data_IF_717047235434
#
_entry.id   IF_717047235434
#
_cell.length_a   1.000
_cell.length_b   1.000
_cell.length_c   1.000
_cell.angle_alpha   90.00
_cell.angle_beta   90.00
_cell.angle_gamma   90.00
#
_symmetry.space_group_name_H-M   'P 1'
#
loop_
_entity.id
_entity.type
_entity.pdbx_description
1 polymer ?
#
# COMPACT_ATOMS: atom_id res chain seq x y z
N UNK A 1 -5.59 15.80 0.29
CA UNK A 1 -4.03 16.51 1.12
C UNK A 1 -4.78 16.90 2.63
N UNK A 2 -5.43 17.89 2.71
CA UNK A 2 -6.00 18.38 4.38
C UNK A 2 -6.71 16.99 5.18
N UNK A 3 -7.68 15.85 4.76
CA UNK A 3 -8.09 15.23 5.15
C UNK A 3 -6.63 13.99 5.36
N UNK A 4 -6.00 13.81 4.64
CA UNK A 4 -4.78 12.85 4.77
C UNK A 4 -4.09 13.22 6.12
N UNK A 5 -3.83 14.69 6.31
CA UNK A 5 -2.61 15.20 7.12
C UNK A 5 -3.14 15.27 8.26
N UNK A 6 -4.70 15.78 8.29
CA UNK A 6 -5.12 15.78 9.91
C UNK A 6 -5.96 14.38 10.37
N UNK A 7 -6.16 13.62 9.51
CA UNK A 7 -5.96 11.66 10.05
C UNK A 7 -5.03 11.25 10.79
N UNK A 8 -3.70 11.75 10.34
CA UNK A 8 -2.27 11.83 11.14
C UNK A 8 -2.25 11.97 12.08
N UNK A 9 -2.27 13.71 12.19
CA UNK A 9 -2.13 14.14 13.12
C UNK A 9 -3.08 13.61 14.33
N UNK A 10 -4.49 13.38 13.85
CA UNK A 10 -5.02 12.45 15.18
C UNK A 10 -4.69 11.00 15.75
N UNK A 11 -4.18 10.24 14.49
CA UNK A 11 -3.40 9.06 14.45
C UNK A 11 -1.87 9.26 15.67
N UNK A 12 -1.41 10.26 15.64
CA UNK A 12 -0.03 10.44 15.92
C UNK A 12 -0.41 10.97 17.58
N UNK A 13 -1.56 11.80 17.46
CA UNK A 13 -2.09 12.71 18.73
C UNK A 13 -2.07 11.84 19.83
N UNK A 14 -3.18 10.57 19.37
CA UNK A 14 -3.67 9.36 19.78
C UNK A 14 -2.64 8.64 20.62
N UNK A 15 -1.57 8.68 19.67
CA UNK A 15 -0.34 7.79 20.27
C UNK A 15 0.20 8.45 21.18
N UNK A 16 0.47 9.39 21.05
CA UNK A 16 1.21 10.08 21.87
C UNK A 16 0.81 10.34 23.46
N UNK A 17 -0.87 10.67 23.19
CA UNK A 17 -1.37 10.63 24.40
C UNK A 17 -1.67 9.20 25.54
N UNK A 18 -1.57 7.97 24.53
CA UNK A 18 -1.50 7.03 25.14
C UNK A 18 -0.08 6.56 25.65
N UNK A 19 0.92 6.93 24.99
CA UNK A 19 2.16 6.86 25.43
C UNK A 19 2.57 7.93 26.84
N UNK A 20 2.17 8.88 27.08
CA UNK A 20 2.25 9.86 27.96
C UNK A 20 1.64 8.85 29.10
N UNK A 21 0.02 8.69 28.90
CA UNK A 21 -0.70 8.14 29.95
C UNK A 21 0.12 6.85 30.45
N UNK A 22 0.92 5.63 29.68
CA UNK A 22 1.07 4.90 29.97
C UNK A 22 2.37 5.15 30.63
N UNK A 23 3.65 5.83 30.33
CA UNK A 23 4.91 6.01 30.74
C UNK A 23 5.33 6.85 31.83
N UNK A 24 4.53 7.79 31.95
CA UNK A 24 4.49 9.09 32.29
C UNK A 24 5.18 10.35 31.53
N UNK A 25 5.07 11.32 31.96
CA UNK A 25 5.97 12.36 30.74
C UNK A 25 7.33 12.26 30.97
N UNK A 26 7.67 11.96 31.72
CA UNK A 26 9.57 12.17 31.65
C UNK A 26 10.00 11.31 30.59
N UNK A 27 9.04 10.04 30.49
CA UNK A 27 9.52 8.36 29.89
C UNK A 27 9.45 9.05 28.49
N UNK A 28 8.02 9.64 28.41
CA UNK A 28 6.82 9.86 26.97
C UNK A 28 7.66 11.03 25.83
N UNK A 29 8.85 12.06 26.89
CA UNK A 29 8.99 13.21 25.79
C UNK A 29 10.45 12.42 25.55
N UNK A 30 11.02 11.25 26.20
CA UNK A 30 12.84 10.71 24.89
C UNK A 30 12.39 9.72 24.60
N UNK A 31 10.78 9.28 24.17
CA UNK A 31 10.21 8.71 22.76
C UNK A 31 10.72 9.04 21.57
N UNK A 32 10.98 10.22 21.51
CA UNK A 32 11.02 11.09 20.16
C UNK A 32 12.97 11.15 19.63
N UNK A 33 13.09 11.01 18.45
CA UNK A 33 14.46 11.26 18.47
C UNK A 33 14.94 11.99 18.57
N UNK A 34 14.62 13.61 19.19
CA UNK A 34 15.61 14.57 20.00
C UNK A 34 15.16 15.05 21.02
N UNK A 35 14.18 13.92 21.80
CA UNK A 35 13.70 14.11 23.05
C UNK A 35 12.38 15.24 23.02
N UNK A 36 11.68 15.56 23.90
CA UNK A 36 10.86 17.12 23.73
C UNK A 36 11.56 17.46 25.11
N UNK A 37 11.24 19.32 24.97
CA UNK A 37 11.45 20.15 25.99
C UNK A 37 10.70 20.26 27.07
N UNK A 38 9.17 20.33 26.84
CA UNK A 38 8.09 20.27 27.51
C UNK A 38 6.82 18.97 27.28
N UNK A 39 6.19 19.09 27.86
CA UNK A 39 4.76 18.07 27.78
C UNK A 39 3.74 18.57 26.40
N UNK A 40 3.98 20.04 26.62
CA UNK A 40 3.35 20.97 25.09
C UNK A 40 3.96 20.65 23.94
N UNK A 41 5.50 20.38 24.20
CA UNK A 41 6.23 20.70 23.02
C UNK A 41 6.34 19.04 22.68
N UNK A 42 6.39 18.25 23.42
CA UNK A 42 5.96 16.64 23.46
C UNK A 42 4.90 16.32 22.25
N UNK A 43 3.59 17.16 22.34
CA UNK A 43 2.48 16.71 21.47
C UNK A 43 2.42 17.64 20.16
N UNK A 44 2.99 19.08 20.37
CA UNK A 44 3.34 19.64 18.86
C UNK A 44 4.54 18.89 18.00
N UNK A 45 5.43 18.07 18.61
CA UNK A 45 6.31 16.99 17.59
C UNK A 45 5.52 16.00 17.08
N UNK A 46 4.39 15.49 17.97
CA UNK A 46 3.71 14.46 17.44
C UNK A 46 2.71 14.78 16.17
N UNK A 47 2.14 16.19 16.51
CA UNK A 47 1.84 17.29 15.49
C UNK A 47 2.34 17.25 14.03
N UNK A 48 3.38 17.51 14.07
CA UNK A 48 4.52 17.94 13.62
C UNK A 48 4.56 16.69 12.49
N UNK A 49 4.75 15.81 12.93
CA UNK A 49 5.19 14.07 12.56
C UNK A 49 4.12 13.91 11.77
N UNK A 50 2.81 13.92 11.94
CA UNK A 50 1.14 13.96 11.71
C UNK A 50 1.23 14.73 10.35
N UNK A 51 1.84 16.03 10.49
CA UNK A 51 1.52 17.02 9.13
C UNK A 51 3.10 16.31 8.01
N UNK A 52 3.88 16.17 8.15
CA UNK A 52 5.31 15.84 7.72
C UNK A 52 4.78 14.41 6.80
N UNK A 53 3.71 13.11 8.02
CA UNK A 53 3.73 12.23 6.46
C UNK A 53 2.63 13.02 5.90
N UNK A 54 1.60 13.71 5.96
CA UNK A 54 0.08 13.92 5.09
C UNK A 54 1.25 14.65 3.71
N UNK A 55 2.97 15.35 3.97
CA UNK A 55 3.44 16.05 3.06
C UNK A 55 4.52 14.90 1.99
N UNK A 56 4.87 14.03 3.05
CA UNK A 56 5.30 12.82 2.35
C UNK A 56 4.45 11.70 1.22
N UNK A 57 3.10 11.88 1.83
CA UNK A 57 2.11 11.31 1.06
C UNK A 57 1.86 11.98 0.04
N UNK A 58 1.91 13.10 -0.22
CA UNK A 58 1.69 14.36 -1.23
C UNK A 58 2.84 14.09 -2.02
N UNK A 59 3.90 14.32 -1.60
CA UNK A 59 5.46 13.97 -2.46
C UNK A 59 5.17 12.40 -3.53
N UNK A 60 4.53 11.49 -2.80
CA UNK A 60 4.50 10.18 -3.14
C UNK A 60 3.52 10.64 -4.50
N UNK A 61 2.48 10.82 -4.23
CA UNK A 61 1.31 10.96 -4.95
C UNK A 61 1.80 11.91 -6.42
N UNK A 62 1.99 13.29 -6.10
CA UNK A 62 3.03 13.74 -7.09
C UNK A 62 4.18 13.02 -7.87
N UNK A 63 5.08 12.67 -7.46
CA UNK A 63 5.84 11.69 -8.15
C UNK A 63 5.22 10.31 -8.54
N UNK A 64 4.42 9.13 -8.20
CA UNK A 64 4.14 8.42 -8.94
C UNK A 64 3.39 8.82 -9.89
N UNK A 65 2.32 10.20 -10.06
CA UNK A 65 1.45 10.57 -11.45
C UNK A 65 2.38 10.84 -12.47
N UNK A 66 3.87 11.78 -12.15
CA UNK A 66 4.68 12.15 -12.80
C UNK A 66 5.56 10.87 -13.59
N UNK A 67 6.07 9.61 -12.86
CA UNK A 67 6.88 8.74 -13.44
C UNK A 67 5.43 7.74 -14.21
N UNK A 68 4.71 7.47 -13.91
CA UNK A 68 3.46 7.07 -14.29
C UNK A 68 3.54 7.84 -16.06
N UNK A 69 3.15 8.91 -16.07
CA UNK A 69 3.25 9.42 -17.34
C UNK A 69 4.02 9.26 -18.39
N UNK A 70 5.43 8.98 -17.81
CA UNK A 70 6.55 8.39 -19.25
C UNK A 70 6.82 7.49 -18.83
N UNK A 71 6.84 6.83 -17.69
CA UNK A 71 6.86 4.62 -17.80
C UNK A 71 5.98 4.39 -18.57
N UNK A 72 4.30 4.40 -18.75
CA UNK A 72 3.57 3.83 -19.15
C UNK A 72 3.33 3.79 -20.87
N UNK A 73 3.81 4.99 -21.69
CA UNK A 73 3.92 5.15 -23.14
C UNK A 73 5.36 4.39 -23.28
N UNK A 74 6.88 4.68 -22.24
CA UNK A 74 7.84 3.67 -22.59
C UNK A 74 7.71 2.31 -22.64
N UNK A 75 7.21 1.88 -21.68
CA UNK A 75 6.52 0.34 -21.91
C UNK A 75 5.31 -0.50 -23.09
N UNK A 76 4.73 0.60 -23.34
CA UNK A 76 3.97 0.41 -24.95
C UNK A 76 4.76 0.49 -26.23
N UNK A 77 6.08 1.50 -26.23
CA UNK A 77 6.95 1.30 -26.98
C UNK A 77 7.89 0.48 -26.86
N UNK A 78 8.32 -0.21 -26.16
CA UNK A 78 9.13 -1.67 -26.19
C UNK A 78 8.13 -2.69 -25.86
N UNK A 79 6.85 -2.89 -25.58
CA UNK A 79 6.25 -4.41 -25.55
C UNK A 79 5.53 -4.36 -27.01
N UNK A 80 5.41 -3.37 -27.95
CA UNK A 80 4.92 -3.41 -28.92
C UNK A 80 5.73 -4.07 -29.77
N UNK A 81 7.27 -4.11 -29.67
CA UNK A 81 8.11 -4.33 -30.66
C UNK A 81 9.10 -6.20 -30.03
N UNK A 82 8.73 -6.04 -28.43
CA UNK A 82 9.87 -7.03 -27.83
C UNK A 82 8.53 -8.15 -27.65
N UNK A 83 7.50 -7.72 -26.43
CA UNK A 83 6.45 -8.58 -25.88
C UNK A 83 4.95 -8.32 -26.69
N UNK A 84 4.36 -8.67 -27.69
CA UNK A 84 2.43 -7.50 -28.00
C UNK A 84 2.30 -8.26 -26.99
N UNK A 85 1.16 -7.66 -26.33
CA UNK A 85 0.41 -7.80 -25.07
C UNK A 85 0.74 -8.26 -23.88
N UNK A 86 2.40 -7.64 -23.38
CA UNK A 86 2.23 -7.18 -22.44
C UNK A 86 1.94 -6.12 -21.28
N UNK A 87 1.36 -6.57 -20.11
CA UNK A 87 1.01 -5.53 -19.36
C UNK A 87 1.55 -5.74 -18.21
N UNK A 88 2.64 -4.31 -18.23
CA UNK A 88 3.57 -3.68 -17.27
C UNK A 88 2.92 -3.95 -16.13
N UNK A 89 3.41 -4.78 -14.59
CA UNK A 89 3.18 -4.64 -13.68
C UNK A 89 3.94 -3.58 -13.21
N UNK A 90 3.39 -2.79 -12.17
CA UNK A 90 4.00 -1.86 -11.43
C UNK A 90 3.70 -1.70 -9.55
N UNK A 91 4.66 -1.22 -9.12
CA UNK A 91 4.10 -1.30 -7.79
C UNK A 91 3.31 -0.62 -7.13
N UNK A 92 2.63 -0.90 -6.13
CA UNK A 92 1.15 -0.91 -4.95
C UNK A 92 0.81 0.75 -5.15
N UNK A 93 1.67 1.90 -5.07
CA UNK A 93 1.56 2.89 -4.94
C UNK A 93 1.11 3.74 -6.35
N UNK A 94 0.66 2.72 -7.26
CA UNK A 94 0.31 2.84 -8.55
C UNK A 94 -1.04 3.15 -8.42
N UNK A 95 -2.33 2.39 -8.05
CA UNK A 95 -3.51 2.83 -7.24
C UNK A 95 -3.69 3.73 -6.12
N UNK A 96 -2.64 4.41 -5.85
CA UNK A 96 -3.31 5.51 -4.70
C UNK A 96 -3.65 6.76 -5.58
N UNK A 97 -2.96 7.81 -6.65
CA UNK A 97 -3.41 8.47 -7.27
C UNK A 97 -5.05 8.49 -7.23
N UNK A 98 -5.79 7.19 -7.91
CA UNK A 98 -7.10 6.96 -8.09
C UNK A 98 -8.00 6.94 -7.22
N UNK A 99 -7.74 6.52 -5.75
CA UNK A 99 -8.55 6.64 -4.44
C UNK A 99 -7.71 7.06 -3.44
N UNK A 100 -7.15 8.33 -3.26
CA UNK A 100 -6.19 8.81 -2.04
C UNK A 100 -6.98 8.44 -0.90
N UNK A 101 -8.19 8.75 -0.55
CA UNK A 101 -9.09 8.53 0.50
C UNK A 101 -9.27 7.11 0.87
N UNK A 102 -9.48 6.29 -0.22
CA UNK A 102 -9.85 4.79 0.35
C UNK A 102 -7.98 4.42 0.43
N UNK A 103 -7.32 4.80 0.22
CA UNK A 103 -5.40 4.43 0.75
C UNK A 103 -5.41 4.84 2.35
N UNK A 104 -5.95 6.32 3.23
CA UNK A 104 -5.87 6.16 4.56
C UNK A 104 -7.01 5.31 5.27
N UNK A 105 -8.14 5.20 4.42
CA UNK A 105 -10.14 4.29 5.17
C UNK A 105 -9.07 2.83 5.27
N UNK A 106 -8.42 2.66 4.32
CA UNK A 106 -7.89 1.03 4.72
C UNK A 106 -6.17 0.98 5.39
N UNK A 107 -4.92 1.63 5.50
CA UNK A 107 -4.28 1.98 6.43
C UNK A 107 -4.94 2.15 7.58
N UNK A 108 -5.58 2.87 7.95
CA UNK A 108 -5.79 3.03 10.06
C UNK A 108 -6.56 1.77 10.19
N UNK A 109 -7.79 0.73 9.62
CA UNK A 109 -8.24 -0.32 9.89
C UNK A 109 -7.45 -1.26 9.83
N UNK A 110 -6.16 -1.13 8.98
CA UNK A 110 -4.91 -2.12 8.93
C UNK A 110 -3.81 -1.95 9.94
N UNK A 111 -3.58 -0.86 10.10
CA UNK A 111 -2.34 -0.67 11.43
C UNK A 111 -3.68 -1.26 12.62
N UNK A 112 -4.83 -0.51 12.93
CA UNK A 112 -5.86 -0.85 14.08
C UNK A 112 -5.98 -2.91 14.34
N UNK A 113 -5.89 -3.54 12.94
CA UNK A 113 -5.69 -4.91 12.76
C UNK A 113 -4.31 -5.63 13.08
N UNK A 114 -3.51 -4.95 12.39
CA UNK A 114 -2.07 -5.07 13.43
C UNK A 114 -1.73 -4.83 14.86
N UNK A 115 -2.37 -3.80 15.36
CA UNK A 115 -2.42 -3.72 17.16
C UNK A 115 -3.25 -5.36 17.69
N UNK A 116 -4.57 -5.37 16.97
CA UNK A 116 -4.99 -6.51 17.80
C UNK A 116 -5.12 -7.75 17.53
N UNK A 117 -3.80 -8.04 15.87
CA UNK A 117 -3.16 -8.83 16.12
C UNK A 117 -2.03 -9.48 16.69
N UNK A 118 -1.38 -8.41 17.29
CA UNK A 118 -0.33 -7.79 17.94
C UNK A 118 -0.70 -8.43 19.70
N UNK A 119 -1.77 -7.81 20.25
CA UNK A 119 -2.50 -8.24 21.43
C UNK A 119 -2.88 -9.92 21.42
N UNK A 120 -3.01 -10.39 19.96
CA UNK A 120 -3.60 -11.83 20.32
C UNK A 120 -2.49 -12.82 20.52
N UNK A 121 -0.87 -12.12 19.64
CA UNK A 121 0.29 -13.00 19.94
C UNK A 121 0.73 -12.50 20.79
N UNK A 122 0.75 -11.67 21.95
CA UNK A 122 1.21 -11.39 23.05
C UNK A 122 0.67 -12.21 24.20
N UNK A 123 -0.29 -12.89 23.72
CA UNK A 123 -0.58 -14.41 24.45
C UNK A 123 0.60 -15.57 24.39
N UNK A 124 1.11 -15.71 25.57
CA UNK A 124 1.65 -16.85 25.05
C UNK A 124 1.08 -18.27 24.72
N UNK A 125 0.02 -18.42 24.77
CA UNK A 125 -0.65 -19.97 24.09
C UNK A 125 -0.14 -19.65 23.10
N UNK A 126 -0.27 -18.72 22.12
CA UNK A 126 0.09 -18.93 20.68
C UNK A 126 1.76 -19.15 20.24
N UNK A 127 2.21 -19.26 21.24
CA UNK A 127 3.93 -19.68 20.81
C UNK A 127 4.27 -19.47 19.38
N UNK A 128 4.27 -17.99 19.23
CA UNK A 128 4.23 -17.27 17.66
C UNK A 128 4.70 -15.77 18.08
N UNK A 129 6.34 -15.55 17.17
CA UNK A 129 6.74 -14.33 17.13
C UNK A 129 5.98 -12.99 17.41
N UNK A 130 6.55 -11.98 18.61
CA UNK A 130 5.63 -11.01 18.55
C UNK A 130 5.92 -9.82 17.35
N UNK A 131 4.95 -9.66 16.16
CA UNK A 131 5.38 -8.85 15.24
C UNK A 131 4.78 -7.22 15.55
N UNK A 132 5.31 -6.52 15.56
CA UNK A 132 4.95 -4.88 15.72
C UNK A 132 5.25 -4.33 13.95
N UNK A 133 3.81 -3.94 14.28
CA UNK A 133 3.23 -3.35 13.36
C UNK A 133 3.99 -2.21 12.94
N UNK A 134 4.42 -2.32 11.45
CA UNK A 134 5.11 -1.06 11.13
C UNK A 134 4.50 -0.62 9.70
N UNK A 135 4.96 0.81 9.91
CA UNK A 135 3.73 1.72 9.70
C UNK A 135 4.08 1.86 7.58
N UNK A 136 4.86 1.29 7.36
CA UNK A 136 5.22 1.21 5.82
C UNK A 136 4.48 0.18 4.73
N UNK A 137 4.51 -1.16 5.68
CA UNK A 137 3.60 -2.48 5.10
C UNK A 137 1.93 -2.07 5.71
N UNK A 138 1.53 -1.52 6.62
CA UNK A 138 0.32 -1.45 6.76
C UNK A 138 -0.22 0.16 5.78
N UNK A 139 0.72 0.94 5.64
CA UNK A 139 0.54 2.07 4.27
C UNK A 139 0.43 1.77 2.91
N UNK A 140 1.17 0.57 2.58
CA UNK A 140 1.29 0.84 1.30
C UNK A 140 0.50 -0.62 1.12
N UNK A 141 0.68 -1.90 1.46
CA UNK A 141 0.05 -3.26 1.40
C UNK A 141 -1.96 -3.13 2.03
N UNK A 142 -1.59 -2.63 2.96
CA UNK A 142 -3.11 -2.09 4.11
C UNK A 142 -3.96 -0.72 2.81
N UNK A 143 -3.29 0.42 2.79
CA UNK A 143 -3.92 0.96 1.79
C UNK A 143 -4.06 0.89 0.09
N UNK A 144 -3.64 0.11 -0.27
CA UNK A 144 -4.15 -0.91 -1.85
C UNK A 144 -4.82 -1.71 -1.37
N UNK A 145 -4.84 -2.55 -0.56
CA UNK A 145 -6.01 -3.46 0.48
C UNK A 145 -7.42 -2.25 0.17
N UNK A 146 -7.40 -1.43 0.95
CA UNK A 146 -8.07 -0.10 1.08
C UNK A 146 -9.00 -0.13 -0.08
N UNK A 147 -8.29 0.10 -1.72
CA UNK A 147 -8.46 0.82 -2.52
C UNK A 147 -9.33 -0.14 -3.32
N UNK A 148 -8.64 -1.27 -3.56
CA UNK A 148 -9.35 -2.21 -3.87
C UNK A 148 -10.84 -2.56 -3.74
N UNK A 149 -10.60 -2.90 -2.01
CA UNK A 149 -11.54 -3.07 -0.91
C UNK A 149 -12.92 -1.66 -1.19
N UNK A 150 -12.54 -0.73 -1.44
CA UNK A 150 -13.25 0.55 -1.90
C UNK A 150 -13.79 0.24 -3.15
N UNK A 151 -13.07 0.05 -3.89
CA UNK A 151 -13.90 -0.32 -5.68
C UNK A 151 -14.99 -1.58 -5.46
N UNK A 152 -14.60 -2.70 -4.50
CA UNK A 152 -15.71 -3.80 -4.71
C UNK A 152 -16.85 -3.55 -3.86
N UNK A 153 -16.35 -3.03 -2.57
CA UNK A 153 -17.13 -2.71 -1.65
C UNK A 153 -17.87 -1.24 -0.80
N UNK A 154 -17.15 -0.49 -1.29
CA UNK A 154 -16.84 0.72 -1.34
C UNK A 154 -16.18 1.31 0.38
N UNK A 155 -17.26 2.20 1.11
CA UNK A 155 -16.28 2.78 2.17
C UNK A 155 -16.03 1.38 3.28
N UNK A 156 -17.06 0.58 3.62
CA UNK A 156 -17.25 -0.61 4.10
C UNK A 156 -15.94 -2.19 3.87
N UNK A 157 -15.89 -2.15 2.48
CA UNK A 157 -14.87 -2.55 1.84
C UNK A 157 -13.63 -2.21 2.09
N UNK A 158 -13.60 -0.96 1.85
CA UNK A 158 -12.05 -0.24 2.42
C UNK A 158 -11.52 -0.42 3.64
N UNK A 159 -12.37 -0.63 4.44
CA UNK A 159 -12.56 -0.71 6.22
C UNK A 159 -11.40 -2.14 6.53
N UNK A 160 -12.60 -2.82 5.87
CA UNK A 160 -13.01 -4.28 6.48
C UNK A 160 -11.32 -4.81 5.11
N UNK A 161 -10.93 -4.50 3.74
CA UNK A 161 -9.83 -4.88 3.31
C UNK A 161 -8.51 -4.61 3.97
N UNK A 162 -8.50 -3.21 4.50
CA UNK A 162 -7.71 -2.65 5.37
C UNK A 162 -7.35 -3.40 6.70
N UNK A 163 -8.79 -3.80 7.46
CA UNK A 163 -8.46 -4.16 8.39
C UNK A 163 -7.94 -5.92 8.18
N UNK A 164 -8.29 -6.56 7.19
CA UNK A 164 -7.89 -7.68 7.70
C UNK A 164 -6.77 -7.86 6.71
N UNK A 165 -6.20 -7.24 5.89
CA UNK A 165 -4.72 -7.18 5.29
C UNK A 165 -4.09 -7.00 6.92
N UNK A 166 -4.39 -6.07 7.59
CA UNK A 166 -3.59 -5.68 9.27
C UNK A 166 -3.23 -7.08 10.17
N UNK A 167 -4.47 -8.01 10.06
CA UNK A 167 -4.27 -9.38 10.46
C UNK A 167 -3.01 -9.92 10.06
N UNK A 168 -3.82 -10.25 8.20
CA UNK A 168 -2.65 -11.11 7.75
C UNK A 168 -0.86 -10.68 8.01
N UNK A 169 -0.86 -9.40 7.32
CA UNK A 169 0.64 -9.38 7.73
C UNK A 169 1.22 -8.95 8.98
N UNK A 170 0.28 -9.81 10.02
CA UNK A 170 0.83 -9.73 11.53
C UNK A 170 1.04 -11.21 12.23
N UNK A 171 -0.04 -12.16 11.38
CA UNK A 171 -0.04 -13.47 11.67
C UNK A 171 0.97 -14.37 10.68
N UNK A 172 0.94 -14.15 9.08
CA UNK A 172 1.92 -14.22 8.64
C UNK A 172 3.39 -14.28 8.93
N UNK A 173 3.78 -13.29 8.82
CA UNK A 173 5.35 -13.17 9.45
C UNK A 173 5.43 -13.75 10.81
N UNK A 174 4.68 -13.99 11.54
CA UNK A 174 5.32 -14.97 12.64
C UNK A 174 4.93 -16.11 12.35
N UNK A 175 4.40 -16.57 11.80
CA UNK A 175 4.58 -17.93 11.18
C UNK A 175 5.41 -18.32 10.37
N UNK A 176 5.93 -17.23 9.35
CA UNK A 176 6.92 -17.11 8.35
C UNK A 176 8.30 -17.55 8.90
N UNK A 177 7.94 -17.04 9.91
CA UNK A 177 9.55 -17.21 11.00
C UNK A 177 10.02 -18.55 11.70
N UNK A 178 9.35 -19.31 11.66
CA UNK A 178 9.00 -20.82 12.07
C UNK A 178 9.73 -21.28 11.02
N UNK A 179 9.37 -20.75 9.88
CA UNK A 179 10.33 -21.94 8.53
C UNK A 179 11.30 -21.15 8.26
N UNK A 180 11.83 -19.99 8.17
CA UNK A 180 13.15 -18.98 7.41
C UNK A 180 14.43 -19.61 8.23
N UNK A 181 14.40 -20.33 9.00
CA UNK A 181 15.87 -20.84 9.24
C UNK A 181 16.62 -19.52 10.28
N UNK A 182 17.75 -19.64 9.26
CA UNK A 182 18.92 -18.50 10.07
C UNK A 182 18.47 -17.32 9.71
N UNK A 183 17.09 -16.46 9.11
CA UNK A 183 16.64 -15.75 8.70
C UNK A 183 15.61 -15.67 9.82
N UNK A 184 15.25 -16.19 10.87
CA UNK A 184 14.41 -16.50 11.66
C UNK A 184 14.82 -16.00 12.77
N UNK A 185 16.31 -16.61 13.04
CA UNK A 185 16.98 -16.43 14.38
C UNK A 185 17.82 -15.08 14.10
N UNK A 186 18.12 -14.02 12.94
CA UNK A 186 17.57 -12.85 13.19
C UNK A 186 16.65 -11.36 13.37
N UNK A 187 15.72 -12.17 13.10
CA UNK A 187 14.18 -11.65 14.04
C UNK A 187 13.93 -10.73 12.65
N UNK A 188 14.09 -11.09 11.81
CA UNK A 188 13.92 -10.14 10.70
C UNK A 188 12.66 -11.25 9.33
N UNK A 189 11.90 -10.32 9.17
CA UNK A 189 10.68 -11.11 8.33
C UNK A 189 10.55 -10.25 7.28
N UNK A 190 9.39 -10.27 6.21
CA UNK A 190 9.05 -9.83 5.57
C UNK A 190 7.57 -9.63 5.61
N UNK A 191 7.18 -8.06 5.36
CA UNK A 191 6.04 -7.63 5.99
C UNK A 191 4.72 -7.35 4.91
N UNK A 192 4.99 -7.82 3.72
CA UNK A 192 3.64 -8.42 2.72
C UNK A 192 2.97 -10.00 3.14
N UNK A 193 1.96 -9.42 2.48
CA UNK A 193 1.18 -10.85 3.07
C UNK A 193 1.71 -12.02 1.58
N UNK A 194 2.10 -11.47 0.32
CA UNK A 194 2.41 -12.48 -0.46
C UNK A 194 3.66 -13.16 0.14
N UNK A 195 4.92 -12.95 0.46
CA UNK A 195 6.18 -13.19 1.36
C UNK A 195 5.51 -14.23 2.64
N UNK A 196 4.44 -13.81 3.25
CA UNK A 196 3.93 -14.65 4.27
C UNK A 196 3.42 -15.86 3.77
N UNK A 197 2.48 -15.89 2.80
CA UNK A 197 1.78 -17.49 2.26
C UNK A 197 2.60 -17.99 1.78
N UNK A 198 3.39 -17.70 0.60
CA UNK A 198 4.42 -18.55 -0.27
C UNK A 198 4.96 -18.90 0.54
N UNK A 199 6.37 -17.61 1.28
CA UNK A 199 7.02 -18.50 2.16
C UNK A 199 7.17 -19.86 2.96
N UNK A 200 5.24 -19.31 3.57
CA UNK A 200 5.12 -20.64 4.65
C UNK A 200 5.29 -21.78 3.74
N UNK A 201 4.64 -21.75 2.89
CA UNK A 201 4.52 -23.26 1.57
C UNK A 201 5.77 -23.73 1.61
N UNK A 202 6.49 -22.98 0.84
CA UNK A 202 7.60 -23.20 0.04
C UNK A 202 8.65 -23.95 1.74
N UNK A 203 8.76 -23.10 2.86
CA UNK A 203 9.18 -23.28 4.20
C UNK A 203 9.03 -24.70 4.57
N UNK A 204 7.53 -24.78 4.60
CA UNK A 204 7.08 -26.36 4.60
C UNK A 204 7.49 -27.59 4.06
N UNK A 205 7.38 -27.18 2.34
CA UNK A 205 8.15 -27.77 1.56
C UNK A 205 9.75 -28.97 1.47
N UNK A 206 10.37 -27.58 1.84
CA UNK A 206 11.17 -27.97 2.42
C UNK A 206 11.98 -28.53 3.34
N UNK A 207 11.12 -29.03 4.49
CA UNK A 207 11.35 -29.43 5.75
C UNK A 207 11.96 -30.97 5.87
N UNK A 208 11.79 -31.73 4.17
CA UNK A 208 11.90 -33.07 4.29
C UNK A 208 13.66 -33.25 4.18
N UNK A 209 14.29 -31.72 3.47
CA UNK A 209 15.29 -31.53 3.68
C UNK A 209 16.38 -32.84 2.12
N UNK A 210 17.00 -31.92 1.85
CA UNK A 210 17.76 -32.52 0.81
C UNK A 210 17.37 -32.47 -0.63
N UNK A 211 17.82 -33.59 -1.61
CA UNK A 211 16.88 -33.46 -2.92
C UNK A 211 15.33 -33.53 -2.70
N UNK A 212 14.85 -34.35 -2.00
CA UNK A 212 13.51 -34.33 -1.38
C UNK A 212 12.83 -33.04 -1.31
N UNK A 213 13.25 -32.18 -0.12
CA UNK A 213 12.65 -30.69 0.25
C UNK A 213 12.83 -30.22 -1.06
N UNK A 214 13.61 -29.97 -1.90
CA UNK A 214 13.91 -29.16 -3.64
C UNK A 214 12.95 -29.31 -4.32
N UNK A 215 13.25 -30.55 -4.19
CA UNK A 215 11.81 -30.96 -5.11
C UNK A 215 10.08 -30.70 -5.06
N UNK A 216 9.76 -30.50 -3.85
CA UNK A 216 9.02 -30.47 -3.10
C UNK A 216 8.94 -28.99 -3.04
N UNK A 217 9.47 -27.89 -2.86
CA UNK A 217 9.81 -26.98 -3.03
C UNK A 217 9.32 -26.42 -4.60
N UNK A 218 10.10 -26.53 -5.35
CA UNK A 218 9.78 -26.52 -6.93
C UNK A 218 8.53 -26.66 -7.74
N UNK A 219 7.84 -27.94 -6.59
CA UNK A 219 6.85 -28.30 -7.47
C UNK A 219 5.47 -27.33 -6.64
N UNK A 220 5.49 -26.78 -5.55
CA UNK A 220 4.76 -25.43 -4.42
C UNK A 220 5.20 -24.46 -5.77
N UNK A 221 6.60 -24.03 -6.09
CA UNK A 221 6.80 -22.57 -7.21
C UNK A 221 6.25 -23.16 -8.23
N UNK A 222 6.14 -24.07 -8.84
CA UNK A 222 5.56 -24.81 -10.43
C UNK A 222 4.19 -24.39 -10.30
N UNK A 223 3.12 -25.09 -9.03
CA UNK A 223 1.99 -24.79 -9.28
C UNK A 223 1.44 -23.64 -8.95
N UNK A 224 2.19 -22.71 -8.19
CA UNK A 224 1.75 -21.63 -8.35
C UNK A 224 1.80 -20.74 -9.23
N UNK A 225 3.05 -20.89 -10.48
CA UNK A 225 3.59 -20.61 -11.28
C UNK A 225 2.36 -20.77 -12.40
N UNK A 226 2.39 -21.97 -12.64
CA UNK A 226 1.22 -22.44 -13.47
C UNK A 226 0.13 -22.31 -13.16
N UNK A 227 -0.86 -21.52 -11.72
CA UNK A 227 -1.95 -21.39 -11.33
C UNK A 227 -1.91 -19.68 -11.66
N UNK A 228 -0.94 -19.22 -11.79
CA UNK A 228 -0.92 -17.70 -12.43
C UNK A 228 -0.89 -17.17 -13.62
N UNK A 229 -0.34 -18.32 -14.08
CA UNK A 229 -0.66 -18.25 -16.13
C UNK A 229 -1.56 -18.85 -16.23
N UNK A 230 -2.71 -19.49 -15.77
CA UNK A 230 -3.77 -20.12 -16.42
C UNK A 230 -4.78 -18.70 -16.13
N UNK A 231 -4.61 -17.95 -14.40
CA UNK A 231 -5.52 -17.00 -13.93
C UNK A 231 -5.43 -16.00 -15.00
N UNK A 232 -4.38 -15.83 -15.63
CA UNK A 232 -3.66 -14.55 -16.51
C UNK A 232 -4.39 -15.09 -18.04
N UNK A 233 -4.44 -15.81 -18.33
CA UNK A 233 -5.20 -16.78 -19.70
C UNK A 233 -6.72 -16.39 -19.80
N UNK A 234 -7.00 -16.63 -18.69
CA UNK A 234 -8.57 -16.30 -18.65
C UNK A 234 -9.07 -14.82 -18.02
N UNK A 235 -8.07 -14.08 -17.79
CA UNK A 235 -8.43 -13.13 -17.08
C UNK A 235 -8.07 -11.82 -18.50
N UNK A 236 -6.73 -12.16 -19.11
CA UNK A 236 -6.42 -11.50 -20.44
C UNK A 236 -7.18 -11.24 -21.71
N UNK A 237 -8.30 -12.84 -21.80
CA UNK A 237 -9.64 -12.58 -22.73
C UNK A 237 -10.80 -11.89 -22.31
N UNK A 238 -10.71 -10.97 -21.37
CA UNK A 238 -12.15 -10.21 -20.75
C UNK A 238 -10.97 -8.79 -21.10
N UNK A 239 -12.21 -8.48 -22.60
CA UNK A 239 -11.84 -7.31 -22.79
C UNK A 239 -11.40 -6.12 -21.70
N UNK A 240 -11.05 -5.89 -21.12
CA UNK A 240 -10.93 -4.50 -19.81
C UNK A 240 -10.16 -3.22 -21.11
N UNK A 241 -11.42 -2.88 -21.64
CA UNK A 241 -11.21 -1.83 -22.89
C UNK A 241 -10.29 -1.08 -22.94
N UNK A 242 -9.53 -0.75 -24.05
CA UNK A 242 -8.52 -0.04 -24.12
C UNK A 242 -8.85 1.41 -23.52
N UNK A 243 -8.13 2.29 -22.25
CA UNK A 243 -8.33 3.18 -21.80
C UNK A 243 -8.62 3.78 -22.93
N UNK A 244 -9.75 4.23 -23.68
CA UNK A 244 -10.42 5.10 -24.62
C UNK A 244 -9.03 6.13 -24.22
N UNK A 245 -8.37 6.77 -25.35
CA UNK A 245 -7.67 7.96 -25.28
C UNK A 245 -8.54 9.23 -24.95
N UNK A 246 -8.56 9.83 -24.25
CA UNK A 246 -9.56 10.34 -23.52
C UNK A 246 -9.96 11.54 -24.67
N UNK A 247 -11.40 10.92 -25.37
CA UNK A 247 -11.67 11.46 -26.67
C UNK A 247 -12.00 12.63 -25.74
N UNK A 248 -11.15 13.74 -26.42
CA UNK A 248 -11.05 15.46 -26.04
C UNK A 248 -12.77 16.04 -26.04
N UNK A 249 -13.14 16.24 -24.65
CA UNK A 249 -14.67 16.74 -24.44
C UNK A 249 -15.06 17.68 -25.21
N UNK A 250 -15.31 17.58 -26.55
CA UNK A 250 -15.38 18.43 -27.57
C UNK A 250 -17.04 19.10 -26.95
N UNK A 251 -16.92 19.98 -25.70
CA UNK A 251 -17.07 21.55 -25.40
C UNK A 251 -17.24 22.07 -26.52
N UNK A 252 -18.65 22.06 -26.93
CA UNK A 252 -19.10 23.01 -27.78
C UNK A 252 -19.74 24.04 -26.88
N UNK A 253 -18.79 25.31 -26.50
CA UNK A 253 -19.28 26.42 -26.15
C UNK A 253 -19.83 27.12 -26.93
N UNK A 254 -20.98 27.43 -26.53
CA UNK A 254 -22.16 28.32 -26.78
C UNK A 254 -21.46 29.71 -27.74
N UNK A 255 -21.00 30.11 -28.81
CA UNK A 255 -20.19 30.92 -29.68
C UNK A 255 -20.43 32.39 -29.39
N UNK A 256 -20.13 33.06 -28.02
CA UNK A 256 -20.64 34.28 -27.64
C UNK A 256 -20.35 34.94 -29.06
N UNK A 257 -21.00 35.94 -29.79
CA UNK A 257 -20.89 36.44 -30.56
C UNK A 257 -20.32 37.73 -29.80
N UNK A 258 -18.98 37.94 -31.16
CA UNK A 258 -17.96 39.22 -30.16
C UNK A 258 -18.73 40.34 -30.21
N UNK A 259 -18.10 41.13 -29.59
CA UNK A 259 -18.57 42.19 -28.84
C UNK A 259 -18.61 43.43 -30.33
N UNK A 260 -19.76 44.29 -30.39
CA UNK A 260 -19.26 45.54 -31.67
C UNK A 260 -18.36 45.64 -31.82
N UNK A 261 -17.64 46.21 -32.97
CA UNK A 261 -16.10 46.63 -33.22
C UNK A 261 -14.78 45.76 -33.06
N UNK A 262 -15.34 44.50 -32.85
CA UNK A 262 -14.43 43.81 -32.58
C UNK A 262 -13.58 43.42 -33.66
N UNK A 263 -12.43 43.47 -33.80
CA UNK A 263 -11.45 42.99 -35.38
C UNK A 263 -11.22 41.41 -35.29
N UNK A 264 -11.31 41.16 -36.97
CA UNK A 264 -11.70 39.81 -37.08
C UNK A 264 -10.61 38.85 -36.90
N UNK A 265 -10.73 37.69 -36.72
CA UNK A 265 -9.44 36.61 -36.08
C UNK A 265 -8.97 36.13 -37.44
N UNK A 266 -7.61 36.08 -37.36
CA UNK A 266 -6.62 35.78 -38.16
C UNK A 266 -7.08 34.13 -38.74
N UNK A 267 -6.85 33.71 -39.86
CA UNK A 267 -7.23 31.89 -40.36
C UNK A 267 -6.59 31.11 -39.52
N UNK A 268 -6.85 29.96 -39.31
CA UNK A 268 -5.91 28.84 -38.99
C UNK A 268 -4.77 28.63 -39.55
N UNK A 269 -3.75 28.63 -38.81
CA UNK A 269 -2.71 28.03 -39.14
C UNK A 269 -2.83 26.27 -39.36
N UNK A 270 -2.73 26.38 -41.16
CA UNK A 270 -2.71 24.89 -41.23
C UNK A 270 -1.51 24.08 -40.75
#
# INVERSE_FOLDING_TARGET
MVSTALSMVIMYLAAAILLHARVGADQAMLALPDGASSIGNFYMQAVTLGLQFGVAVAVILFGVRTILGELIPAFHGIASKVVPGAIPALDAPIVFPYAQNAVLIGFIPSFAGGLVGLAVLANPAFSLALILPGLVPHFFTGGAAGVYGNATGGRCGAVLGGFVNGLIITFWPAALLKVLGTFGDANTTFGDADFGWFGILVGLGARPGGVAGLVVAGLVGASVFALGLWTQKKLSTVDCGQPDTPEEPTRRYPKIAPPAGAPTPPPPLD
#
